data_IF_287455932826
#
_entry.id   IF_287455932826
#
_cell.length_a   1.000
_cell.length_b   1.000
_cell.length_c   1.000
_cell.angle_alpha   90.00
_cell.angle_beta   90.00
_cell.angle_gamma   90.00
#
_symmetry.space_group_name_H-M   'P 1'
#
loop_
_entity.id
_entity.type
_entity.pdbx_description
1 polymer ?
#
# COMPACT_ATOMS: atom_id res chain seq x y z
N UNK A 1 9.16 -10.12 -4.03
CA UNK A 1 7.37 -9.54 -4.20
C UNK A 1 7.79 -9.44 -5.62
N UNK A 2 7.02 -10.43 -6.19
CA UNK A 2 6.70 -10.42 -8.05
C UNK A 2 5.59 -9.05 -8.30
N UNK A 3 5.86 -8.65 -9.25
CA UNK A 3 4.42 -7.73 -9.76
C UNK A 3 4.22 -8.50 -11.26
N UNK A 4 2.42 -8.14 -11.19
CA UNK A 4 1.97 -8.15 -12.79
C UNK A 4 1.82 -6.90 -13.08
N UNK A 5 2.21 -6.59 -14.49
CA UNK A 5 1.69 -5.64 -15.09
C UNK A 5 0.36 -4.83 -14.51
N UNK A 6 -0.32 -3.82 -14.90
CA UNK A 6 -1.79 -2.90 -14.09
C UNK A 6 -2.71 -4.02 -15.32
N UNK A 7 -2.81 -4.23 -16.29
CA UNK A 7 -3.05 -4.90 -17.13
C UNK A 7 -3.60 -5.92 -17.28
N UNK A 8 -2.86 -6.80 -16.71
CA UNK A 8 -2.27 -8.54 -15.98
C UNK A 8 -3.52 -8.31 -14.68
N UNK A 9 -2.98 -7.78 -13.75
CA UNK A 9 -3.25 -7.65 -12.66
C UNK A 9 -4.94 -7.44 -12.49
N UNK A 10 -5.16 -6.59 -13.68
CA UNK A 10 -6.80 -6.04 -13.94
C UNK A 10 -7.13 -7.02 -14.78
N UNK A 11 -7.25 -7.71 -15.63
CA UNK A 11 -7.16 -9.05 -16.37
C UNK A 11 -7.73 -9.88 -15.07
N UNK A 12 -6.76 -10.78 -14.50
CA UNK A 12 -7.19 -11.74 -13.46
C UNK A 12 -7.87 -11.53 -12.18
N UNK A 13 -8.21 -10.23 -11.78
CA UNK A 13 -9.75 -9.77 -11.04
C UNK A 13 -10.93 -9.84 -11.37
N UNK A 14 -10.66 -9.08 -12.83
CA UNK A 14 -12.09 -9.35 -14.09
C UNK A 14 -12.66 -10.90 -14.31
N UNK A 15 -11.47 -11.22 -14.55
CA UNK A 15 -11.88 -12.76 -14.95
C UNK A 15 -12.69 -13.38 -13.90
N UNK A 16 -12.21 -13.21 -12.57
CA UNK A 16 -12.75 -14.32 -11.47
C UNK A 16 -14.59 -13.39 -11.21
N UNK A 17 -14.49 -12.46 -11.33
CA UNK A 17 -16.01 -11.95 -11.18
C UNK A 17 -16.94 -11.81 -12.45
N UNK A 18 -16.16 -12.28 -13.55
CA UNK A 18 -16.89 -12.41 -14.66
C UNK A 18 -17.84 -13.66 -14.62
N UNK A 19 -17.83 -14.32 -13.52
CA UNK A 19 -18.49 -15.93 -13.23
C UNK A 19 -20.20 -15.57 -12.41
N UNK A 20 -19.25 -14.25 -11.78
CA UNK A 20 -20.72 -13.55 -11.00
C UNK A 20 -21.87 -13.24 -11.86
N UNK A 21 -22.92 -13.76 -11.18
CA UNK A 21 -24.59 -12.58 -11.84
C UNK A 21 -24.47 -11.85 -11.82
N UNK A 22 -24.85 -10.95 -12.77
CA UNK A 22 -24.98 -9.55 -12.51
C UNK A 22 -23.98 -8.59 -12.38
N UNK A 23 -22.54 -8.95 -12.77
CA UNK A 23 -21.54 -8.38 -13.29
C UNK A 23 -21.25 -7.34 -14.81
N UNK A 24 -20.66 -6.59 -14.23
CA UNK A 24 -20.00 -5.55 -15.38
C UNK A 24 -19.35 -4.42 -14.50
N UNK A 25 -17.88 -4.08 -15.82
CA UNK A 25 -17.47 -3.11 -15.72
C UNK A 25 -17.11 -1.96 -16.85
N UNK A 26 -16.60 -0.81 -16.00
CA UNK A 26 -16.31 0.85 -17.00
C UNK A 26 -15.12 0.63 -16.73
N UNK A 27 -14.17 0.61 -17.39
CA UNK A 27 -12.70 0.81 -17.27
C UNK A 27 -12.19 2.52 -16.66
N UNK A 28 -11.27 2.36 -16.43
CA UNK A 28 -10.78 3.56 -15.68
C UNK A 28 -9.99 2.90 -14.99
N UNK A 29 -9.01 3.76 -14.23
CA UNK A 29 -8.65 3.96 -12.79
C UNK A 29 -8.61 4.98 -11.76
N UNK A 30 -9.43 5.23 -10.30
CA UNK A 30 -9.85 3.72 -10.45
C UNK A 30 -11.24 3.16 -11.80
N UNK A 31 -11.51 1.79 -11.98
CA UNK A 31 -12.65 1.35 -12.54
C UNK A 31 -13.47 1.30 -11.57
N UNK A 32 -14.59 0.97 -12.32
CA UNK A 32 -15.90 0.86 -11.53
C UNK A 32 -16.39 0.00 -11.68
N UNK A 33 -17.32 -0.92 -10.78
CA UNK A 33 -17.94 -2.40 -10.96
C UNK A 33 -19.34 -1.92 -10.80
N UNK A 34 -19.99 -2.92 -11.44
CA UNK A 34 -21.37 -3.62 -10.69
C UNK A 34 -21.56 -4.74 -10.36
N UNK A 35 -22.58 -5.16 -9.43
CA UNK A 35 -22.67 -6.43 -8.94
C UNK A 35 -23.59 -6.63 -8.41
N UNK A 36 -24.92 -6.94 -9.31
CA UNK A 36 -26.51 -6.63 -9.27
C UNK A 36 -26.55 -5.30 -8.94
N UNK A 37 -26.81 -4.68 -7.81
CA UNK A 37 -27.42 -3.44 -7.85
C UNK A 37 -26.47 -2.57 -7.28
N UNK A 38 -25.43 -3.38 -6.81
CA UNK A 38 -24.26 -2.35 -6.16
C UNK A 38 -23.18 -2.10 -6.93
N UNK A 39 -22.55 -1.09 -6.90
CA UNK A 39 -21.68 -0.59 -7.62
C UNK A 39 -20.22 0.27 -7.11
N UNK A 40 -18.93 -0.27 -7.47
CA UNK A 40 -17.44 -0.10 -6.72
C UNK A 40 -17.41 0.88 -7.45
N UNK A 41 -16.26 1.68 -6.29
CA UNK A 41 -14.78 2.07 -7.05
C UNK A 41 -13.81 1.67 -6.55
N UNK A 42 -12.70 1.04 -7.45
CA UNK A 42 -11.67 -0.49 -7.17
C UNK A 42 -10.61 0.28 -7.77
N UNK A 43 -9.79 0.34 -7.17
CA UNK A 43 -8.23 0.45 -7.00
C UNK A 43 -7.62 -0.61 -7.03
N UNK A 44 -6.70 -1.51 -7.71
CA UNK A 44 -6.09 -2.47 -7.79
C UNK A 44 -5.00 -2.15 -7.69
N UNK A 45 -3.51 -2.49 -7.24
CA UNK A 45 -2.46 -2.27 -7.11
C UNK A 45 -1.57 -3.60 -6.26
N UNK A 46 -0.36 -4.38 -7.42
CA UNK A 46 0.39 -5.08 -6.79
C UNK A 46 0.85 -4.38 -5.10
N UNK A 47 0.86 -5.23 -4.11
CA UNK A 47 1.47 -4.78 -3.06
C UNK A 47 3.47 -4.62 -3.22
N UNK A 48 3.87 -3.57 -2.64
CA UNK A 48 5.11 -3.69 -2.54
C UNK A 48 6.11 -3.31 -1.19
N UNK A 49 7.29 -3.80 -0.80
CA UNK A 49 7.99 -3.34 0.05
C UNK A 49 7.57 -1.81 0.13
N UNK A 50 7.60 -1.57 1.82
CA UNK A 50 7.06 0.36 2.11
C UNK A 50 8.62 0.63 2.77
N UNK A 51 9.96 -0.39 2.62
CA UNK A 51 11.11 0.16 2.52
C UNK A 51 11.42 1.03 3.79
N UNK A 52 10.53 0.74 5.14
CA UNK A 52 10.99 0.89 6.20
C UNK A 52 12.73 0.16 7.09
N UNK A 53 13.12 1.33 7.02
CA UNK A 53 14.51 0.18 7.74
C UNK A 53 14.53 -0.68 8.97
N UNK A 54 13.88 0.44 10.20
CA UNK A 54 13.12 -1.05 11.15
C UNK A 54 12.46 -1.26 11.14
N UNK A 55 11.37 -1.73 9.66
CA UNK A 55 10.38 -2.31 9.55
C UNK A 55 10.01 -3.12 8.42
N UNK A 56 11.21 -4.41 8.00
CA UNK A 56 11.26 -4.51 6.48
C UNK A 56 10.43 -5.35 5.91
N UNK A 57 9.15 -5.73 6.90
CA UNK A 57 8.36 -6.55 6.91
C UNK A 57 7.30 -5.98 6.67
N UNK A 58 7.17 -4.44 6.27
CA UNK A 58 6.17 -3.69 5.97
C UNK A 58 6.01 -3.43 4.47
N UNK A 59 4.74 -3.82 4.04
CA UNK A 59 4.26 -3.61 2.59
C UNK A 59 3.20 -2.95 2.59
N UNK A 60 3.01 -2.22 1.40
CA UNK A 60 1.85 -1.05 0.89
C UNK A 60 1.14 -0.94 -0.13
N UNK A 61 0.27 -0.45 -0.59
CA UNK A 61 -0.57 0.18 -1.36
C UNK A 61 -0.31 1.49 -1.06
N UNK A 62 0.39 1.93 -2.97
CA UNK A 62 0.57 3.60 -2.97
C UNK A 62 -0.33 4.11 -3.79
N UNK A 63 -1.68 5.08 -3.67
CA UNK A 63 -2.32 5.79 -4.30
C UNK A 63 -1.59 7.26 -4.43
N UNK A 64 -1.58 7.45 -5.94
CA UNK A 64 -0.96 8.50 -6.22
C UNK A 64 -2.02 9.78 -6.07
N UNK A 65 -2.10 10.60 -5.97
CA UNK A 65 -2.69 12.16 -5.96
C UNK A 65 -3.60 11.64 -7.52
N UNK A 66 -4.56 12.51 -7.30
CA UNK A 66 -5.69 12.88 -8.56
C UNK A 66 -6.63 13.17 -8.66
N UNK A 67 -6.93 14.45 -9.69
CA UNK A 67 -7.98 15.00 -9.52
C UNK A 67 -9.15 14.46 -9.53
N UNK A 68 -9.67 12.93 -9.80
CA UNK A 68 -10.93 12.26 -9.82
C UNK A 68 -10.84 11.87 -8.45
N UNK A 69 -10.79 11.73 -7.38
CA UNK A 69 -10.59 12.16 -5.95
C UNK A 69 -11.68 12.80 -5.51
N UNK A 70 -12.19 13.96 -6.24
CA UNK A 70 -12.84 14.94 -5.53
C UNK A 70 -14.07 13.76 -5.89
N UNK A 71 -14.15 13.27 -6.91
CA UNK A 71 -15.74 13.00 -7.40
C UNK A 71 -16.23 11.74 -7.00
N UNK A 72 -14.94 10.51 -6.73
CA UNK A 72 -15.20 9.74 -5.90
C UNK A 72 -15.87 9.80 -4.54
N UNK A 73 -14.87 10.98 -3.84
CA UNK A 73 -15.16 11.82 -2.69
C UNK A 73 -16.91 12.03 -2.67
N UNK A 74 -17.46 13.06 -3.71
CA UNK A 74 -18.80 13.44 -4.05
C UNK A 74 -19.73 11.83 -4.68
N UNK A 75 -19.40 11.12 -4.73
CA UNK A 75 -20.00 9.98 -5.12
C UNK A 75 -20.32 9.24 -3.66
N UNK A 76 -21.95 8.72 -3.78
CA UNK A 76 -22.17 7.37 -3.07
C UNK A 76 -21.99 6.09 -2.99
N UNK A 77 -20.96 6.55 -3.55
CA UNK A 77 -20.45 5.06 -3.93
C UNK A 77 -18.95 4.28 -3.27
N UNK A 78 -19.28 3.21 -2.80
CA UNK A 78 -17.55 2.83 -1.53
C UNK A 78 -16.56 2.61 -2.61
N UNK A 79 -15.39 2.71 -2.47
CA UNK A 79 -14.12 2.60 -2.67
C UNK A 79 -13.45 2.16 -1.83
N UNK A 80 -12.94 1.21 -3.12
CA UNK A 80 -12.22 0.15 -2.43
C UNK A 80 -10.82 -0.29 -3.05
N UNK A 81 -10.18 0.00 -2.00
CA UNK A 81 -8.59 -0.64 -2.58
C UNK A 81 -8.04 -2.16 -1.99
N UNK A 82 -7.61 -2.64 -3.41
CA UNK A 82 -7.59 -4.21 -3.34
C UNK A 82 -5.70 -3.87 -3.49
N UNK A 83 -4.75 -4.84 -2.64
CA UNK A 83 -3.13 -4.86 -2.51
C UNK A 83 -3.33 -6.66 -2.84
N UNK A 84 -2.62 -6.54 -3.84
CA UNK A 84 -2.30 -8.11 -4.19
C UNK A 84 -0.89 -8.18 -3.91
N UNK A 85 -0.65 -9.64 -3.42
CA UNK A 85 0.86 -10.13 -3.24
C UNK A 85 0.71 -11.40 -4.25
N UNK A 86 1.46 -11.36 -5.53
CA UNK A 86 1.40 -12.04 -6.32
C UNK A 86 2.06 -13.61 -5.57
N UNK A 87 3.24 -13.64 -5.16
CA UNK A 87 3.80 -15.12 -4.62
C UNK A 87 3.16 -16.04 -4.33
N UNK A 88 2.12 -15.05 -3.14
CA UNK A 88 0.97 -15.88 -2.09
C UNK A 88 -0.75 -15.95 -2.55
N UNK A 89 -0.58 -15.31 -3.79
CA UNK A 89 -1.89 -14.94 -4.42
C UNK A 89 -2.75 -15.17 -3.32
N UNK A 90 -2.69 -13.64 -2.21
CA UNK A 90 -3.10 -13.01 -1.24
C UNK A 90 -3.84 -11.58 -1.88
N UNK A 91 -4.85 -11.04 -1.38
CA UNK A 91 -5.31 -10.04 -1.48
C UNK A 91 -5.84 -9.16 -0.39
N UNK A 92 -5.12 -7.97 -0.04
CA UNK A 92 -5.03 -6.92 1.36
C UNK A 92 -6.53 -5.94 1.03
N UNK A 93 -7.51 -5.86 1.40
CA UNK A 93 -8.17 -4.68 1.58
C UNK A 93 -8.27 -4.22 3.01
N UNK A 94 -8.74 -2.70 2.93
CA UNK A 94 -8.66 -1.52 4.10
C UNK A 94 -10.04 -1.08 3.91
N UNK A 95 -10.57 -0.48 4.99
CA UNK A 95 -11.62 -0.10 5.13
C UNK A 95 -12.12 0.66 4.56
N UNK A 96 -13.02 0.57 3.71
CA UNK A 96 -13.57 1.32 2.16
C UNK A 96 -14.04 2.79 2.77
N UNK A 97 -14.71 2.75 4.06
CA UNK A 97 -14.93 4.80 4.76
C UNK A 97 -13.40 4.91 5.24
N UNK A 98 -12.92 4.29 5.79
CA UNK A 98 -11.69 4.87 6.66
C UNK A 98 -10.66 5.31 5.13
N UNK A 99 -10.82 4.46 4.07
CA UNK A 99 -9.86 4.97 2.93
C UNK A 99 -10.17 6.26 2.34
N UNK A 100 -11.66 6.26 2.36
CA UNK A 100 -12.11 7.45 1.34
C UNK A 100 -12.39 8.84 2.58
N UNK A 101 -12.02 8.88 3.49
CA UNK A 101 -11.51 9.68 4.47
C UNK A 101 -10.16 9.97 4.19
N UNK A 102 -9.34 9.55 4.06
CA UNK A 102 -7.84 9.73 3.62
C UNK A 102 -7.95 10.47 2.52
N UNK A 103 -8.37 10.47 1.55
CA UNK A 103 -8.57 10.78 0.22
C UNK A 103 -8.44 12.40 0.53
N UNK A 104 -7.52 12.91 -0.69
CA UNK A 104 -7.27 14.20 -0.63
C UNK A 104 -6.55 14.35 -2.03
N UNK A 105 -6.77 15.85 -2.12
CA UNK A 105 -6.20 16.63 -3.59
C UNK A 105 -4.48 17.27 -3.36
N UNK A 106 -3.82 16.84 -2.07
CA UNK A 106 -2.39 17.43 -2.17
C UNK A 106 -1.51 16.44 -2.02
N UNK A 107 -1.56 15.19 -1.72
CA UNK A 107 -0.62 14.00 -1.16
C UNK A 107 -1.16 12.98 -1.39
N UNK A 108 -0.22 11.92 -1.60
CA UNK A 108 -0.07 10.50 -2.03
C UNK A 108 -0.85 9.82 -0.82
N UNK A 109 -1.59 8.85 -0.91
CA UNK A 109 -2.02 8.38 0.14
C UNK A 109 -1.76 6.65 0.01
N UNK A 110 -0.94 6.49 1.45
CA UNK A 110 0.03 4.96 2.03
C UNK A 110 -1.26 4.81 2.88
N UNK A 111 -1.46 3.29 2.11
CA UNK A 111 -1.96 1.83 2.65
C UNK A 111 -1.03 0.78 3.49
N UNK A 112 -0.77 0.61 4.54
CA UNK A 112 -0.26 -0.88 4.63
C UNK A 112 -0.29 -1.87 5.37
N UNK A 113 0.24 -2.76 5.24
CA UNK A 113 0.13 -4.21 5.80
C UNK A 113 1.51 -4.70 6.13
N UNK A 114 1.81 -5.72 6.52
CA UNK A 114 2.94 -6.87 6.80
C UNK A 114 2.67 -7.94 5.88
N UNK A 115 4.27 -8.14 5.40
CA UNK A 115 4.58 -9.24 4.59
C UNK A 115 3.88 -10.89 5.37
N UNK A 116 3.91 -10.85 6.67
CA UNK A 116 4.25 -12.15 7.83
C UNK A 116 2.36 -12.67 7.67
N UNK A 117 1.50 -11.32 7.71
CA UNK A 117 -0.22 -11.52 7.00
C UNK A 117 -0.48 -11.80 6.19
N UNK A 118 0.63 -11.84 4.73
CA UNK A 118 0.22 -12.04 3.83
C UNK A 118 0.27 -13.71 3.15
N UNK A 119 0.94 -14.36 4.15
CA UNK A 119 0.88 -15.96 4.26
C UNK A 119 -0.23 -16.75 3.21
N UNK A 120 -0.10 -17.80 2.60
CA UNK A 120 -1.34 -18.05 1.54
C UNK A 120 -2.74 -18.36 2.25
N UNK A 121 -3.83 -17.84 1.78
CA UNK A 121 -5.01 -17.93 2.67
C UNK A 121 -5.99 -19.05 2.17
N UNK A 122 -6.61 -19.77 2.74
CA UNK A 122 -7.17 -20.88 1.70
C UNK A 122 -8.68 -20.25 0.94
N UNK A 123 -8.91 -20.70 -0.10
CA UNK A 123 -10.01 -19.90 -0.67
C UNK A 123 -11.63 -19.82 0.30
N UNK A 124 -12.09 -18.85 -0.11
CA UNK A 124 -13.59 -19.38 0.74
C UNK A 124 -13.01 -18.89 2.79
N UNK A 125 -11.85 -18.60 3.06
CA UNK A 125 -11.57 -17.91 4.05
C UNK A 125 -10.83 -16.67 4.09
N UNK A 126 -11.07 -16.00 5.51
CA UNK A 126 -10.54 -14.94 5.58
C UNK A 126 -10.10 -14.56 6.49
N UNK A 127 -8.85 -13.91 6.65
CA UNK A 127 -8.01 -12.95 7.90
C UNK A 127 -7.99 -11.87 8.10
N UNK A 128 -8.04 -11.42 9.43
CA UNK A 128 -8.05 -9.97 10.01
C UNK A 128 -6.81 -9.94 10.31
N UNK A 129 -6.28 -8.32 9.70
CA UNK A 129 -5.14 -7.77 11.46
C UNK A 129 -5.62 -6.34 10.81
N UNK A 130 -4.81 -5.95 12.39
CA UNK A 130 -5.29 -4.45 12.95
C UNK A 130 -4.06 -3.61 12.80
N UNK A 131 -4.51 -2.69 12.06
CA UNK A 131 -3.40 -0.98 12.15
C UNK A 131 -2.86 -1.10 13.61
N UNK A 132 -1.69 -0.20 13.57
CA UNK A 132 -1.60 0.35 15.34
C UNK A 132 -2.58 1.72 15.85
N UNK A 133 -3.24 2.59 14.71
CA UNK A 133 -4.23 2.77 14.72
C UNK A 133 -5.79 2.01 15.32
N UNK A 134 -5.95 1.08 15.64
CA UNK A 134 -6.60 -0.04 15.40
C UNK A 134 -7.65 0.32 13.79
N UNK A 135 -7.40 0.24 13.15
CA UNK A 135 -7.92 0.34 11.71
C UNK A 135 -7.99 -1.66 11.14
N UNK A 136 -9.04 -2.08 10.73
CA UNK A 136 -8.95 -3.34 10.70
C UNK A 136 -8.64 -3.56 8.93
N UNK A 137 -7.86 -4.35 8.83
CA UNK A 137 -7.95 -4.96 7.10
C UNK A 137 -8.02 -6.39 7.00
N UNK A 138 -8.20 -6.68 6.33
CA UNK A 138 -9.05 -8.13 5.57
C UNK A 138 -8.26 -8.63 4.34
N UNK A 139 -7.46 -9.33 4.42
CA UNK A 139 -6.98 -10.50 3.36
C UNK A 139 -8.06 -11.96 3.26
N UNK A 140 -7.45 -12.43 2.09
CA UNK A 140 -8.23 -13.51 1.56
C UNK A 140 -7.25 -14.11 0.40
N UNK A 141 -7.76 -15.04 -0.15
CA UNK A 141 -7.02 -15.74 -1.25
C UNK A 141 -8.02 -14.75 -2.98
N UNK A 142 -7.30 -14.76 -3.79
CA UNK A 142 -7.95 -13.54 -4.95
C UNK A 142 -9.19 -14.72 -5.45
N UNK A 143 -9.46 -15.90 -5.13
CA UNK A 143 -10.66 -16.50 -5.47
C UNK A 143 -11.70 -16.63 -4.25
N UNK A 144 -11.78 -15.78 -3.24
CA UNK A 144 -12.42 -15.26 -2.80
C UNK A 144 -13.23 -13.91 -2.84
N UNK A 145 -12.84 -13.03 -4.15
CA UNK A 145 -13.25 -12.09 -4.48
C UNK A 145 -14.59 -11.91 -4.37
N UNK A 146 -15.32 -12.86 -5.32
CA UNK A 146 -16.63 -12.68 -5.34
C UNK A 146 -17.35 -13.07 -3.90
N UNK A 147 -17.32 -13.56 -2.82
CA UNK A 147 -17.52 -13.63 -1.59
C UNK A 147 -17.19 -12.02 -0.68
N UNK A 148 -15.96 -12.03 -1.19
CA UNK A 148 -15.89 -10.54 -0.28
C UNK A 148 -16.62 -9.13 -1.25
N UNK A 149 -17.06 -9.27 -1.78
CA UNK A 149 -17.49 -8.15 -2.38
C UNK A 149 -19.40 -8.24 -1.71
N UNK A 150 -19.56 -10.00 -1.05
CA UNK A 150 -21.15 -10.73 -0.49
C UNK A 150 -21.00 -9.85 1.25
N UNK A 151 -20.21 -9.86 1.14
CA UNK A 151 -19.62 -10.19 3.15
C UNK A 151 -19.29 -8.85 3.23
N UNK A 152 -19.07 -7.78 2.04
CA UNK A 152 -18.26 -6.17 2.12
C UNK A 152 -18.48 -5.58 3.79
N UNK A 153 -19.84 -5.55 3.89
CA UNK A 153 -20.37 -4.64 4.85
C UNK A 153 -20.04 -5.37 6.33
N UNK A 154 -20.09 -6.40 6.27
CA UNK A 154 -19.56 -7.34 7.83
C UNK A 154 -18.65 -7.57 7.79
N UNK A 155 -17.85 -7.51 7.11
CA UNK A 155 -16.15 -7.84 6.82
C UNK A 155 -15.56 -6.86 7.85
N UNK A 156 -16.39 -5.33 7.61
CA UNK A 156 -15.59 -4.10 8.19
C UNK A 156 -16.49 -3.28 9.34
N UNK A 157 -17.24 -3.36 9.36
CA UNK A 157 -18.34 -3.58 10.44
C UNK A 157 -18.26 -3.63 11.80
N UNK A 158 -18.05 -5.17 11.33
CA UNK A 158 -18.18 -6.14 12.83
C UNK A 158 -16.91 -6.12 13.92
N UNK A 159 -16.47 -4.49 14.47
CA UNK A 159 -15.55 -4.77 15.30
C UNK A 159 -15.77 -5.03 16.69
N UNK A 160 -16.72 -5.72 17.06
CA UNK A 160 -17.38 -6.15 18.48
C UNK A 160 -17.52 -7.27 18.20
N UNK A 161 -18.18 -8.21 17.52
CA UNK A 161 -18.44 -9.64 17.90
C UNK A 161 -17.23 -10.68 16.51
N UNK A 162 -16.85 -11.42 17.73
CA UNK A 162 -15.58 -12.44 17.21
C UNK A 162 -16.43 -13.21 16.10
N UNK A 163 -16.09 -13.08 15.17
CA UNK A 163 -16.53 -14.00 14.03
C UNK A 163 -15.93 -15.56 14.31
N UNK A 164 -16.67 -16.00 15.08
CA UNK A 164 -16.84 -17.65 15.16
C UNK A 164 -16.18 -18.64 14.09
N UNK A 165 -15.29 -18.09 13.31
CA UNK A 165 -14.57 -18.69 12.33
C UNK A 165 -13.04 -19.25 12.89
N UNK A 166 -12.77 -20.25 13.13
CA UNK A 166 -11.58 -21.19 13.11
C UNK A 166 -10.94 -20.35 14.06
N UNK A 167 -11.13 -20.56 15.53
CA UNK A 167 -9.85 -20.53 16.50
C UNK A 167 -8.04 -20.89 15.83
N UNK A 168 -8.18 -19.65 15.51
CA UNK A 168 -6.44 -20.15 14.97
C UNK A 168 -5.81 -19.03 16.57
N UNK A 169 -5.13 -19.49 17.50
CA UNK A 169 -4.47 -18.73 18.20
C UNK A 169 -3.34 -17.63 17.76
N UNK A 170 -3.66 -16.12 17.19
CA UNK A 170 -3.21 -15.26 17.00
C UNK A 170 -3.62 -14.33 18.27
N UNK A 171 -2.57 -14.11 18.62
CA UNK A 171 -3.10 -12.70 19.51
C UNK A 171 -3.35 -11.40 18.34
N UNK A 172 -4.28 -10.35 18.35
CA UNK A 172 -4.02 -9.61 17.06
C UNK A 172 -2.75 -8.58 17.06
N UNK A 173 -2.02 -8.90 16.10
CA UNK A 173 -1.17 -8.48 15.58
C UNK A 173 -1.11 -6.66 15.45
N UNK A 174 -1.19 -5.97 16.64
CA UNK A 174 -1.18 -4.85 16.61
C UNK A 174 -0.11 -3.85 15.41
N UNK A 175 -0.62 -3.64 13.99
CA UNK A 175 0.51 -3.34 13.15
C UNK A 175 0.91 -1.71 13.65
N UNK A 176 2.04 -1.12 14.13
CA UNK A 176 2.11 0.12 14.15
C UNK A 176 2.12 0.24 12.68
N UNK A 177 1.67 1.43 12.21
CA UNK A 177 2.33 2.12 11.18
C UNK A 177 3.22 3.15 11.88
N UNK A 178 4.26 3.23 10.89
CA UNK A 178 5.30 4.21 10.75
C UNK A 178 4.31 5.42 10.74
N UNK A 179 5.25 6.48 11.93
CA UNK A 179 4.74 7.64 12.01
C UNK A 179 4.41 8.51 10.36
N UNK A 180 3.92 8.97 10.14
CA UNK A 180 3.23 9.11 8.53
C UNK A 180 4.38 10.42 7.78
N UNK A 181 4.87 10.77 9.39
CA UNK A 181 6.41 11.40 9.09
C UNK A 181 7.10 10.84 8.83
N UNK A 182 7.80 9.72 7.38
CA UNK A 182 8.75 9.19 7.29
C UNK A 182 10.03 10.02 8.01
N UNK A 183 10.60 9.85 8.78
CA UNK A 183 11.62 10.78 9.31
C UNK A 183 12.92 10.25 8.01
N UNK A 184 13.19 11.42 7.48
CA UNK A 184 13.98 11.53 6.36
C UNK A 184 15.15 10.69 7.02
N UNK A 185 15.97 9.77 6.80
CA UNK A 185 17.51 9.01 7.30
C UNK A 185 18.28 10.49 7.14
N UNK A 186 18.44 10.98 8.18
CA UNK A 186 19.41 11.66 8.73
C UNK A 186 20.48 11.73 8.42
N UNK A 187 21.06 11.74 7.37
CA UNK A 187 22.66 11.40 6.98
C UNK A 187 23.49 11.48 8.12
N UNK A 188 23.95 10.37 9.73
CA UNK A 188 24.76 10.99 10.88
C UNK A 188 26.10 10.60 10.49
N UNK A 189 26.57 9.68 9.00
CA UNK A 189 27.30 9.58 9.25
C UNK A 189 28.76 10.48 8.35
N UNK A 190 29.40 10.79 9.80
CA UNK A 190 30.76 11.91 9.38
C UNK A 190 31.79 11.52 7.86
N UNK A 191 31.46 10.42 7.48
CA UNK A 191 32.37 10.08 6.83
C UNK A 191 31.91 10.32 5.14
N UNK A 192 30.69 9.85 4.68
CA UNK A 192 29.96 10.48 4.30
C UNK A 192 29.57 11.64 4.02
N UNK A 193 28.78 12.43 5.12
CA UNK A 193 29.08 14.02 5.35
C UNK A 193 29.91 14.74 4.55
N UNK A 194 31.09 14.42 5.28
CA UNK A 194 32.79 15.23 4.47
C UNK A 194 32.94 14.73 2.87
N UNK A 195 32.43 13.55 2.39
CA UNK A 195 32.67 13.35 0.80
C UNK A 195 31.68 14.08 -0.06
N UNK A 196 30.32 13.79 0.87
CA UNK A 196 29.39 14.76 0.40
C UNK A 196 29.24 16.37 -0.39
N UNK A 197 30.15 16.90 0.91
CA UNK A 197 29.70 18.44 0.83
C UNK A 197 30.87 18.92 -0.22
N UNK A 198 32.20 19.08 -0.78
CA UNK A 198 32.63 19.20 -1.67
C UNK A 198 31.82 18.98 -3.20
N UNK A 199 30.91 17.76 -3.10
CA UNK A 199 29.93 17.78 -4.36
C UNK A 199 28.53 19.12 -4.01
N UNK A 200 28.33 18.54 -2.86
CA UNK A 200 27.00 19.58 -3.43
C UNK A 200 27.33 21.20 -3.30
N UNK A 201 28.07 21.73 -2.74
CA UNK A 201 29.02 23.16 -3.16
C UNK A 201 29.66 22.97 -4.12
N UNK A 202 29.65 22.38 -5.04
CA UNK A 202 29.53 22.53 -6.61
C UNK A 202 28.43 22.01 -7.27
N UNK A 203 27.32 22.11 -6.92
CA UNK A 203 25.92 21.73 -7.18
C UNK A 203 25.85 20.65 -8.04
N UNK A 204 27.08 19.79 -7.41
CA UNK A 204 26.90 18.06 -8.09
C UNK A 204 25.77 17.16 -7.51
N UNK A 205 24.90 17.21 -7.58
CA UNK A 205 23.74 16.86 -6.74
C UNK A 205 23.36 14.81 -7.11
N UNK A 206 23.48 14.80 -8.46
CA UNK A 206 23.75 13.50 -8.84
C UNK A 206 24.91 12.84 -8.47
N UNK A 207 25.74 12.99 -8.72
CA UNK A 207 27.13 12.70 -8.51
C UNK A 207 26.94 12.49 -6.83
N UNK A 208 26.92 13.11 -5.68
CA UNK A 208 26.33 13.19 -4.29
C UNK A 208 25.38 11.74 -4.05
N UNK A 209 24.26 11.66 -4.73
CA UNK A 209 23.47 10.22 -4.92
C UNK A 209 24.14 9.57 -5.24
N UNK A 210 24.63 9.32 -6.13
CA UNK A 210 25.81 7.72 -6.81
C UNK A 210 26.77 7.87 -5.49
N UNK A 211 27.09 8.80 -5.10
CA UNK A 211 28.56 8.09 -3.65
C UNK A 211 27.69 7.93 -2.53
N UNK A 212 26.31 8.44 -2.33
CA UNK A 212 25.48 7.52 -1.20
C UNK A 212 25.20 6.36 -1.45
N UNK A 213 24.78 6.07 -2.85
CA UNK A 213 24.12 4.82 -3.01
C UNK A 213 25.32 3.64 -3.27
N UNK A 214 26.75 3.93 -3.39
CA UNK A 214 27.35 3.36 -3.39
C UNK A 214 27.90 3.15 -1.53
N UNK A 215 28.10 4.22 -0.85
CA UNK A 215 28.34 3.64 0.30
C UNK A 215 27.43 2.95 1.36
N UNK A 216 26.27 3.18 1.02
CA UNK A 216 25.44 2.61 1.82
C UNK A 216 24.81 1.31 1.16
N UNK A 217 25.08 1.00 -0.30
CA UNK A 217 24.01 -0.20 -0.99
C UNK A 217 23.99 -1.46 -0.35
N UNK A 218 24.66 -2.02 0.66
CA UNK A 218 24.39 -2.78 1.40
C UNK A 218 23.49 -2.68 2.29
N UNK A 219 23.74 -1.85 3.06
CA UNK A 219 23.10 -1.76 4.20
C UNK A 219 21.38 -0.78 3.85
N UNK A 220 21.45 -0.65 2.82
CA UNK A 220 20.15 0.16 2.53
C UNK A 220 19.82 -0.36 1.12
N UNK A 221 19.62 -1.28 1.07
CA UNK A 221 18.98 -1.91 -0.71
C UNK A 221 18.13 -2.04 -0.96
N UNK A 222 16.90 -0.90 -0.48
CA UNK A 222 15.97 -0.87 -0.44
C UNK A 222 15.58 0.58 -1.01
N UNK A 223 16.27 1.74 -0.98
CA UNK A 223 15.86 2.94 -1.21
C UNK A 223 16.07 3.43 -2.68
N UNK A 224 15.65 3.91 -3.38
CA UNK A 224 15.23 3.87 -4.60
C UNK A 224 16.19 5.30 -5.24
N UNK A 225 16.70 5.61 -6.38
CA UNK A 225 17.62 6.79 -6.58
C UNK A 225 16.68 7.98 -6.26
N UNK A 226 15.61 7.98 -6.09
CA UNK A 226 14.63 9.07 -5.65
C UNK A 226 14.41 9.13 -4.40
N UNK A 227 14.83 8.63 -3.44
CA UNK A 227 14.99 8.47 -2.33
C UNK A 227 16.02 9.27 -1.81
N UNK A 228 17.10 8.55 -2.10
CA UNK A 228 18.42 9.43 -1.99
C UNK A 228 18.37 10.79 -3.16
N UNK A 229 17.75 10.94 -4.05
CA UNK A 229 17.47 12.00 -4.69
C UNK A 229 16.96 13.17 -3.50
N UNK A 230 15.91 13.30 -3.04
CA UNK A 230 15.37 13.66 -1.89
C UNK A 230 16.15 13.95 -0.50
N UNK A 231 16.93 12.79 0.08
CA UNK A 231 17.47 13.27 1.12
C UNK A 231 18.87 13.93 0.53
N UNK A 232 19.62 13.92 -0.47
CA UNK A 232 20.82 14.73 -0.69
C UNK A 232 20.27 16.15 -1.15
N UNK A 233 19.34 16.41 -1.61
CA UNK A 233 18.52 17.45 -2.10
C UNK A 233 18.25 18.13 -0.98
N UNK A 234 17.89 18.12 0.29
CA UNK A 234 17.00 18.41 1.84
C UNK A 234 18.44 18.68 2.13
N UNK A 235 19.65 17.88 2.36
CA UNK A 235 21.28 18.02 2.91
C UNK A 235 21.74 19.35 2.04
N UNK A 236 21.45 19.56 0.62
CA UNK A 236 22.40 20.75 -0.18
C UNK A 236 20.98 21.66 0.31
N UNK A 237 19.83 21.75 0.43
CA UNK A 237 19.27 23.16 0.88
C UNK A 237 20.39 23.71 2.35
N UNK A 238 19.94 23.04 3.29
CA UNK A 238 20.76 23.18 4.57
C UNK A 238 21.90 23.03 4.99
N UNK A 239 22.61 22.82 3.49
CA UNK A 239 24.19 23.59 3.53
C UNK A 239 24.58 24.99 3.07
N UNK A 240 23.07 25.60 2.18
CA UNK A 240 23.41 26.47 1.60
C UNK A 240 22.34 27.63 2.11
N UNK A 241 21.37 27.20 3.15
CA UNK A 241 20.74 28.08 4.41
C UNK A 241 21.99 29.02 5.33
#
# INVERSE_FOLDING_TARGET
MKKLLAKELKIKFIEILNEVDGFSYEDGNPFLIKIGNERYFIFLKNLSPAYYVNYPDITRVQLPYSEHFSKILKANIPFIILGYDVDNDTVVSWNPKKVKERLNAKSNVSLYSRESLQSPIKINEFKSGYLSNGEKIILFNRETLPLFFEDLTNLFENSKTELKYSKVHDEPLVLEEPDSESKLIEIKDKILIAELRPLLQKHKVLEAVKVSTKHYGNKYKVMTFKDWFNIINDLYKKLHE
#
